data_IF_036968053537
#
_entry.id   IF_036968053537
#
_cell.length_a   1.000
_cell.length_b   1.000
_cell.length_c   1.000
_cell.angle_alpha   90.00
_cell.angle_beta   90.00
_cell.angle_gamma   90.00
#
_symmetry.space_group_name_H-M   'P 1'
#
loop_
_entity.id
_entity.type
_entity.pdbx_description
1 polymer ?
#
# COMPACT_ATOMS: atom_id res chain seq x y z
N UNK A 1 40.71 32.81 -30.51
CA UNK A 1 39.49 32.66 -28.95
C UNK A 1 40.23 32.86 -27.98
N UNK A 2 39.97 33.75 -26.95
CA UNK A 2 40.72 33.77 -25.61
C UNK A 2 40.68 32.94 -24.59
N UNK A 3 41.86 32.17 -24.40
CA UNK A 3 41.77 31.25 -23.17
C UNK A 3 41.39 31.69 -22.24
N UNK A 4 40.69 32.87 -21.36
CA UNK A 4 40.20 32.45 -20.71
C UNK A 4 38.50 32.54 -20.44
N UNK A 5 38.18 32.97 -21.77
CA UNK A 5 37.02 32.78 -22.36
C UNK A 5 36.58 30.85 -22.13
N UNK A 6 37.33 30.62 -22.61
CA UNK A 6 37.56 28.98 -23.13
C UNK A 6 37.22 28.39 -21.76
N UNK A 7 38.02 28.50 -20.65
CA UNK A 7 37.73 28.05 -19.27
C UNK A 7 36.73 28.64 -18.68
N UNK A 8 36.30 29.87 -18.87
CA UNK A 8 34.75 30.12 -18.14
C UNK A 8 33.35 28.92 -18.79
N UNK A 9 33.94 28.80 -20.09
CA UNK A 9 32.40 27.89 -21.16
C UNK A 9 32.56 27.03 -19.93
N UNK A 10 33.61 26.10 -20.44
CA UNK A 10 34.18 25.11 -19.77
C UNK A 10 33.43 24.34 -18.64
N UNK A 11 33.50 25.26 -17.05
CA UNK A 11 33.33 25.85 -16.03
C UNK A 11 31.91 25.53 -15.87
N UNK A 12 31.24 26.48 -16.80
CA UNK A 12 29.50 26.37 -16.74
C UNK A 12 29.06 25.39 -17.69
N UNK A 13 29.63 24.54 -18.41
CA UNK A 13 29.15 23.34 -19.11
C UNK A 13 29.16 22.13 -18.25
N UNK A 14 30.05 22.06 -16.81
CA UNK A 14 30.35 21.22 -15.90
C UNK A 14 28.92 20.90 -15.29
N UNK A 15 29.02 22.62 -14.46
CA UNK A 15 27.83 23.04 -13.47
C UNK A 15 26.09 22.64 -14.37
N UNK A 16 26.19 23.11 -15.22
CA UNK A 16 24.84 22.68 -15.86
C UNK A 16 24.45 20.82 -15.90
N UNK A 17 25.55 20.16 -16.33
CA UNK A 17 25.34 19.23 -16.31
C UNK A 17 25.32 18.35 -15.12
N UNK A 18 25.60 18.81 -14.21
CA UNK A 18 25.63 18.36 -12.93
C UNK A 18 24.59 18.43 -12.17
N UNK A 19 23.91 19.91 -12.46
CA UNK A 19 22.50 20.13 -11.75
C UNK A 19 21.37 19.00 -12.73
N UNK A 20 21.58 19.04 -14.06
CA UNK A 20 20.73 18.39 -14.86
C UNK A 20 20.58 16.55 -14.09
N UNK A 21 21.90 16.10 -14.02
CA UNK A 21 22.14 15.05 -13.66
C UNK A 21 21.16 14.89 -11.90
N UNK A 22 21.75 15.47 -11.28
CA UNK A 22 21.23 15.82 -9.70
C UNK A 22 19.13 15.57 -9.92
N UNK A 23 19.16 16.31 -10.90
CA UNK A 23 17.59 16.54 -11.42
C UNK A 23 17.02 14.96 -11.69
N UNK A 24 17.65 14.31 -12.43
CA UNK A 24 17.15 13.24 -12.83
C UNK A 24 17.37 11.96 -11.96
N UNK A 25 18.31 11.98 -11.31
CA UNK A 25 18.28 10.98 -9.75
C UNK A 25 17.22 11.42 -8.69
N UNK A 26 16.95 12.78 -8.36
CA UNK A 26 16.02 12.90 -7.72
C UNK A 26 14.31 12.45 -8.12
N UNK A 27 13.93 12.49 -9.07
CA UNK A 27 12.89 12.05 -9.90
C UNK A 27 12.99 10.32 -9.38
N UNK A 28 14.04 9.72 -9.77
CA UNK A 28 13.39 8.40 -10.06
C UNK A 28 13.59 7.77 -8.65
N UNK A 29 13.69 8.54 -7.26
CA UNK A 29 13.46 8.06 -6.05
C UNK A 29 12.52 8.13 -5.63
N UNK A 30 11.53 9.20 -6.44
CA UNK A 30 9.86 9.52 -6.17
C UNK A 30 9.05 8.35 -6.79
N UNK A 31 9.65 7.84 -7.87
CA UNK A 31 8.92 6.88 -8.57
C UNK A 31 9.12 5.52 -8.12
N UNK A 32 10.49 5.12 -7.72
CA UNK A 32 10.26 3.83 -7.17
C UNK A 32 9.30 3.31 -5.54
N UNK A 33 9.40 4.66 -5.03
CA UNK A 33 8.77 4.30 -3.21
C UNK A 33 7.01 4.81 -3.55
N UNK A 34 6.54 4.64 -5.44
CA UNK A 34 5.32 5.39 -5.26
C UNK A 34 4.46 4.13 -5.60
N UNK A 35 5.64 3.27 -6.84
CA UNK A 35 5.91 2.18 -7.90
C UNK A 35 5.91 0.73 -6.49
N UNK A 36 6.24 0.98 -5.30
CA UNK A 36 6.01 0.08 -4.24
C UNK A 36 4.77 0.18 -3.21
N UNK A 37 4.02 1.05 -3.50
CA UNK A 37 2.75 1.25 -3.21
C UNK A 37 1.75 0.20 -4.10
N UNK A 38 1.97 0.33 -5.22
CA UNK A 38 1.56 -0.29 -6.11
C UNK A 38 1.56 -1.56 -6.82
N UNK A 39 2.81 -1.81 -5.93
CA UNK A 39 2.98 -3.52 -5.99
C UNK A 39 2.57 -4.26 -4.78
N UNK A 40 1.99 -3.81 -3.64
CA UNK A 40 1.35 -4.57 -3.27
C UNK A 40 -0.19 -4.44 -3.81
N UNK A 41 -0.53 -6.44 -3.53
CA UNK A 41 -1.58 -6.85 -4.20
C UNK A 41 -2.85 -6.68 -2.99
N UNK A 42 -3.08 -4.85 -3.63
CA UNK A 42 -4.62 -4.31 -2.82
C UNK A 42 -5.55 -5.13 -3.08
N UNK A 43 -6.04 -5.75 -1.94
CA UNK A 43 -7.58 -6.47 -2.29
C UNK A 43 -8.77 -5.49 -2.25
N UNK A 44 -9.94 -5.87 -2.96
CA UNK A 44 -11.01 -4.55 -2.77
C UNK A 44 -11.71 -5.26 -1.30
N UNK A 45 -12.06 -4.17 -0.50
CA UNK A 45 -12.78 -4.42 0.29
C UNK A 45 -13.54 -6.11 0.56
N UNK A 46 -14.26 -6.69 0.02
CA UNK A 46 -14.73 -7.31 -0.38
C UNK A 46 -14.05 -8.53 -0.42
N UNK A 47 -13.24 -8.47 -1.48
CA UNK A 47 -12.25 -9.92 -1.79
C UNK A 47 -11.43 -10.05 -0.12
N UNK A 48 -10.96 -8.67 0.46
CA UNK A 48 -10.29 -8.86 1.50
C UNK A 48 -11.22 -9.06 3.20
N UNK A 49 -12.70 -8.77 3.39
CA UNK A 49 -13.34 -9.31 4.20
C UNK A 49 -13.44 -10.99 4.07
N UNK A 50 -13.71 -11.27 3.13
CA UNK A 50 -13.69 -13.09 2.23
C UNK A 50 -12.68 -13.98 2.70
N UNK A 51 -11.13 -12.76 2.46
CA UNK A 51 -10.41 -13.72 3.09
C UNK A 51 -9.98 -14.15 3.97
N UNK A 52 -10.47 -12.91 4.88
CA UNK A 52 -10.66 -12.89 6.76
C UNK A 52 -11.41 -14.11 7.28
N UNK A 53 -12.48 -13.75 7.02
CA UNK A 53 -13.75 -15.09 6.97
C UNK A 53 -12.94 -16.38 6.68
N UNK A 54 -12.64 -16.63 5.51
CA UNK A 54 -11.81 -17.89 5.49
C UNK A 54 -10.97 -17.95 6.23
N UNK A 55 -10.00 -17.12 6.55
CA UNK A 55 -8.98 -17.46 7.27
C UNK A 55 -9.56 -17.84 8.99
N UNK A 56 -10.45 -17.25 9.25
CA UNK A 56 -11.06 -17.70 11.09
C UNK A 56 -12.03 -18.76 10.60
N UNK A 57 -12.73 -18.91 9.62
CA UNK A 57 -13.53 -20.68 9.47
C UNK A 57 -12.13 -21.23 9.36
N UNK A 58 -11.36 -21.49 8.99
CA UNK A 58 -10.14 -22.57 8.72
C UNK A 58 -9.19 -22.41 9.43
N UNK A 59 -8.59 -21.58 10.65
CA UNK A 59 -7.41 -21.59 11.48
C UNK A 59 -8.24 -21.11 12.69
N UNK A 60 -9.05 -20.38 12.72
CA UNK A 60 -9.54 -19.99 14.60
C UNK A 60 -10.67 -20.79 14.95
N UNK A 61 -11.81 -21.10 13.78
CA UNK A 61 -12.77 -21.75 14.48
C UNK A 61 -12.51 -23.24 13.76
N UNK A 62 -11.53 -24.02 13.50
CA UNK A 62 -11.04 -24.87 12.72
C UNK A 62 -11.82 -26.23 14.12
N UNK A 63 -12.66 -26.81 13.86
CA UNK A 63 -12.94 -28.32 14.89
C UNK A 63 -14.02 -27.53 15.86
N UNK A 64 -14.49 -26.31 15.34
CA UNK A 64 -15.44 -26.02 16.26
C UNK A 64 -16.87 -26.25 14.91
N UNK A 65 -18.27 -26.09 15.41
CA UNK A 65 -19.02 -26.23 14.57
C UNK A 65 -19.85 -24.98 14.19
N UNK A 66 -18.72 -23.73 14.82
CA UNK A 66 -19.20 -22.48 14.58
C UNK A 66 -18.69 -21.78 13.56
N UNK A 67 -19.43 -21.43 13.03
CA UNK A 67 -18.83 -20.04 11.65
C UNK A 67 -18.65 -18.67 11.41
N UNK A 68 -17.86 -18.11 11.09
CA UNK A 68 -18.03 -16.38 10.96
C UNK A 68 -18.94 -16.31 9.82
N UNK A 69 -19.41 -15.03 9.85
CA UNK A 69 -20.19 -14.04 9.12
C UNK A 69 -20.35 -12.90 9.07
N UNK A 70 -20.26 -11.64 7.94
CA UNK A 70 -20.20 -10.23 8.24
C UNK A 70 -21.49 -10.28 8.74
N UNK A 71 -21.68 -9.12 9.75
CA UNK A 71 -22.84 -8.75 9.83
C UNK A 71 -23.13 -7.98 9.26
N UNK A 72 -25.34 -8.64 8.78
CA UNK A 72 -25.69 -7.96 8.09
C UNK A 72 -25.96 -6.34 7.87
N UNK A 73 -25.64 -6.59 6.19
CA UNK A 73 -25.95 -4.90 5.68
C UNK A 73 -24.49 -4.14 6.12
N UNK A 74 -23.69 -4.58 6.82
CA UNK A 74 -21.83 -4.21 7.03
C UNK A 74 -21.06 -4.60 5.77
N UNK A 75 -20.52 -3.58 5.44
CA UNK A 75 -19.70 -3.21 4.07
C UNK A 75 -18.23 -3.05 4.87
N UNK A 76 -17.29 -4.07 4.24
CA UNK A 76 -15.81 -3.48 4.79
C UNK A 76 -15.67 -2.04 3.67
N UNK A 77 -15.16 -1.41 5.14
CA UNK A 77 -14.99 0.30 4.47
C UNK A 77 -13.29 0.64 4.79
N UNK A 78 -12.69 1.37 3.94
CA UNK A 78 -11.47 1.59 4.08
C UNK A 78 -11.83 3.05 4.97
N UNK A 79 -10.90 3.01 6.35
CA UNK A 79 -10.67 3.92 7.32
C UNK A 79 -9.21 4.13 7.38
N UNK A 80 -8.69 5.25 7.04
CA UNK A 80 -7.51 5.42 7.67
C UNK A 80 -5.90 4.72 7.08
N UNK A 81 -6.64 4.24 5.77
CA UNK A 81 -5.46 3.84 5.43
C UNK A 81 -5.39 1.60 5.47
N UNK A 82 -6.55 1.36 6.60
CA UNK A 82 -6.73 0.01 6.65
C UNK A 82 -8.22 -0.58 6.39
N UNK A 83 -8.82 -1.70 6.63
CA UNK A 83 -10.23 -1.93 5.96
C UNK A 83 -10.58 -2.24 7.49
N UNK A 84 -12.33 -1.53 7.87
CA UNK A 84 -12.81 -2.00 8.92
C UNK A 84 -13.79 -3.06 8.60
N UNK A 85 -13.89 -3.86 9.29
CA UNK A 85 -14.99 -5.38 8.87
C UNK A 85 -15.99 -5.15 10.44
N UNK A 86 -16.85 -5.64 10.38
CA UNK A 86 -17.83 -6.16 11.35
C UNK A 86 -18.35 -7.38 11.30
N UNK A 87 -17.35 -8.26 11.99
CA UNK A 87 -17.91 -9.79 12.03
C UNK A 87 -19.02 -10.34 13.05
N UNK A 88 -19.77 -11.40 12.62
CA UNK A 88 -20.34 -11.75 13.86
C UNK A 88 -20.58 -13.76 14.39
N UNK A 89 -19.86 -14.00 14.69
CA UNK A 89 -19.78 -15.89 15.34
C UNK A 89 -21.12 -15.92 16.58
N UNK A 90 -21.57 -16.52 16.27
CA UNK A 90 -23.06 -17.00 17.20
C UNK A 90 -23.72 -15.69 17.53
N UNK A 91 -23.90 -15.49 18.63
CA UNK A 91 -24.66 -14.34 18.74
C UNK A 91 -23.57 -13.07 19.35
N UNK A 92 -22.37 -12.95 19.14
CA UNK A 92 -21.49 -11.95 18.99
C UNK A 92 -21.68 -11.43 17.79
N UNK A 93 -21.35 -10.19 18.41
CA UNK A 93 -20.34 -9.26 17.05
C UNK A 93 -19.22 -8.72 17.35
N UNK A 94 -18.14 -8.46 16.67
CA UNK A 94 -16.86 -8.16 16.78
C UNK A 94 -16.43 -7.25 15.26
N UNK A 95 -15.24 -6.04 15.76
CA UNK A 95 -15.07 -5.18 14.59
C UNK A 95 -13.59 -5.58 14.71
N UNK A 96 -13.53 -5.82 13.99
CA UNK A 96 -12.03 -6.31 13.27
C UNK A 96 -11.30 -5.17 12.13
N UNK A 97 -10.13 -5.06 12.48
CA UNK A 97 -9.20 -4.23 11.12
C UNK A 97 -8.04 -5.01 10.56
N UNK A 98 -8.39 -4.56 9.17
CA UNK A 98 -7.26 -5.20 8.45
C UNK A 98 -6.85 -4.50 7.39
N UNK A 99 -5.63 -4.95 7.24
CA UNK A 99 -4.65 -4.34 6.43
C UNK A 99 -5.08 -4.56 4.86
N UNK A 100 -5.06 -3.46 3.96
CA UNK A 100 -5.09 -3.82 2.52
C UNK A 100 -5.14 -5.11 1.48
N UNK A 101 -3.60 -5.95 2.20
CA UNK A 101 -3.38 -6.87 1.67
C UNK A 101 -3.87 -8.50 2.15
N UNK A 102 -4.96 -8.04 3.13
CA UNK A 102 -5.83 -9.17 3.29
C UNK A 102 -5.61 -9.65 4.72
N UNK A 103 -4.35 -9.06 5.84
CA UNK A 103 -4.16 -9.57 6.87
C UNK A 103 -4.31 -9.14 7.83
N UNK A 104 -5.35 -9.27 9.13
CA UNK A 104 -5.32 -8.97 10.65
C UNK A 104 -4.28 -8.97 11.23
#
# INVERSE_FOLDING_TARGET
MNKNLVKIISFAVVLICGVLLGLIISQQSLLENKLYFLNKNILSPKEAGEKVLNYIDENVLKGSDLKASLVEGYVVEEKNGVYEMKLKIEDSEFTSYLTKDGKL
#
